data_IF_697431098807
#
_entry.id   IF_697431098807
#
_cell.length_a   1.000
_cell.length_b   1.000
_cell.length_c   1.000
_cell.angle_alpha   90.00
_cell.angle_beta   90.00
_cell.angle_gamma   90.00
#
_symmetry.space_group_name_H-M   'P 1'
#
loop_
_entity.id
_entity.type
_entity.pdbx_description
1 polymer ?
#
# COMPACT_ATOMS: atom_id res chain seq x y z
N UNK A 1 19.06 9.57 6.58
CA UNK A 1 17.97 9.51 5.53
C UNK A 1 17.72 7.63 5.42
N UNK A 2 17.14 6.84 6.37
CA UNK A 2 16.66 5.87 6.10
C UNK A 2 15.96 5.30 4.89
N UNK A 3 17.20 4.46 3.77
CA UNK A 3 16.32 3.86 3.07
C UNK A 3 15.08 2.66 3.49
N UNK A 4 14.39 2.32 2.83
CA UNK A 4 13.22 1.58 3.26
C UNK A 4 13.19 0.51 1.89
N UNK A 5 13.11 -0.63 2.56
CA UNK A 5 12.79 -1.88 1.25
C UNK A 5 11.39 -2.99 2.10
N UNK A 6 10.67 -3.17 1.21
CA UNK A 6 9.58 -3.67 0.88
C UNK A 6 9.41 -5.11 -0.11
N UNK A 7 8.81 -6.16 0.68
CA UNK A 7 8.77 -7.04 -0.56
C UNK A 7 7.26 -7.45 -0.28
N UNK A 8 6.56 -7.34 -0.54
CA UNK A 8 4.74 -7.66 0.00
C UNK A 8 4.39 -7.52 -1.20
N UNK A 9 2.80 -7.75 -1.67
CA UNK A 9 2.17 -7.40 -2.36
C UNK A 9 1.64 -5.85 -2.49
N UNK A 10 0.95 -5.97 -3.80
CA UNK A 10 0.23 -3.90 -3.83
C UNK A 10 -0.36 -3.65 -2.45
N UNK A 11 -1.41 -4.25 -1.92
CA UNK A 11 -1.81 -3.74 -0.52
C UNK A 11 -0.76 -3.30 0.32
N UNK A 12 0.29 -4.34 0.75
CA UNK A 12 0.78 -4.60 1.64
C UNK A 12 2.17 -3.18 1.84
N UNK A 13 2.59 -3.18 0.16
CA UNK A 13 3.18 -1.61 -0.01
C UNK A 13 2.13 -0.24 0.23
N UNK A 14 0.87 -0.24 -0.48
CA UNK A 14 -0.09 0.65 -0.19
C UNK A 14 0.02 1.39 1.08
N UNK A 15 -0.24 -0.02 2.63
CA UNK A 15 -0.39 0.02 4.31
C UNK A 15 0.86 0.08 4.42
N UNK A 16 1.90 0.07 3.67
CA UNK A 16 3.58 0.51 4.02
C UNK A 16 3.58 2.29 4.30
N UNK A 17 2.60 2.87 2.85
CA UNK A 17 3.24 4.53 3.05
C UNK A 17 2.95 5.52 4.20
N UNK A 18 1.62 5.21 4.87
CA UNK A 18 1.42 6.12 6.24
C UNK A 18 2.82 5.68 7.57
N UNK A 19 3.42 4.62 7.55
CA UNK A 19 4.56 4.28 8.33
C UNK A 19 5.74 5.00 8.07
N UNK A 20 5.88 4.42 6.55
CA UNK A 20 6.88 5.22 5.72
C UNK A 20 7.23 6.86 5.87
N UNK A 21 5.55 7.55 5.45
CA UNK A 21 5.60 9.08 6.63
C UNK A 21 6.07 9.24 7.89
N UNK A 22 5.83 8.43 8.58
CA UNK A 22 5.77 8.63 9.52
C UNK A 22 6.87 8.34 10.48
N UNK A 23 8.11 7.49 9.72
CA UNK A 23 9.39 7.72 9.68
C UNK A 23 10.07 9.21 9.53
N UNK A 24 9.14 10.07 8.56
CA UNK A 24 9.80 11.59 8.56
C UNK A 24 11.28 11.53 7.80
N UNK A 25 10.90 12.02 7.20
CA UNK A 25 12.32 12.32 5.66
C UNK A 25 12.83 10.87 5.60
N UNK A 26 12.12 9.73 4.85
CA UNK A 26 12.61 8.46 4.08
C UNK A 26 13.66 9.04 2.87
N UNK A 27 14.57 8.09 2.83
CA UNK A 27 15.12 8.53 1.28
C UNK A 27 14.23 7.49 0.24
N UNK A 28 14.98 6.44 -0.37
CA UNK A 28 14.75 5.83 -1.53
C UNK A 28 13.55 4.53 -0.85
N UNK A 29 12.33 4.12 -1.59
CA UNK A 29 11.70 3.23 -1.31
C UNK A 29 12.05 1.92 -2.04
N UNK A 30 12.64 0.99 -2.03
CA UNK A 30 13.21 -0.02 -2.47
C UNK A 30 11.93 -1.20 -2.89
N UNK A 31 11.66 -1.53 -3.89
CA UNK A 31 10.82 -2.75 -3.90
C UNK A 31 11.80 -4.11 -4.01
N UNK A 32 11.01 -5.46 -3.65
CA UNK A 32 12.11 -6.55 -4.12
C UNK A 32 11.06 -7.80 -3.99
N UNK A 33 11.24 -8.70 -4.57
CA UNK A 33 11.04 -10.29 -4.61
C UNK A 33 11.29 -10.80 -3.67
N UNK A 34 10.89 -11.65 -2.27
CA UNK A 34 11.63 -12.57 -2.22
C UNK A 34 10.79 -14.22 -2.11
N UNK A 35 11.34 -15.07 -2.18
CA UNK A 35 10.96 -16.54 -2.02
C UNK A 35 9.38 -16.85 -2.00
N UNK A 36 9.40 -16.33 -0.34
CA UNK A 36 7.70 -16.42 0.28
C UNK A 36 7.02 -15.58 -0.34
N UNK A 37 7.29 -14.25 -0.89
CA UNK A 37 6.30 -12.86 -1.13
C UNK A 37 6.19 -13.20 -2.98
N UNK A 38 5.88 -14.17 -3.95
CA UNK A 38 5.77 -14.02 -5.47
C UNK A 38 5.29 -12.98 -6.26
N UNK A 39 4.53 -12.18 -5.01
CA UNK A 39 3.32 -11.56 -5.78
C UNK A 39 3.93 -9.88 -6.59
N UNK A 40 4.92 -9.59 -5.93
CA UNK A 40 5.74 -8.18 -6.86
C UNK A 40 6.97 -9.15 -7.75
N UNK A 41 6.75 -8.34 -9.20
CA UNK A 41 7.73 -8.57 -10.07
C UNK A 41 7.95 -7.11 -10.89
N UNK A 42 9.56 -6.98 -11.39
CA UNK A 42 9.94 -5.72 -11.84
C UNK A 42 8.70 -5.06 -12.70
N UNK A 43 7.51 -5.86 -13.68
CA UNK A 43 6.68 -5.25 -14.29
C UNK A 43 5.87 -4.63 -13.40
N UNK A 44 5.58 -5.16 -12.23
CA UNK A 44 4.40 -4.87 -11.09
C UNK A 44 5.16 -3.69 -10.53
N UNK A 45 5.93 -3.72 -10.06
CA UNK A 45 7.12 -2.12 -9.58
C UNK A 45 6.49 -1.19 -10.39
N UNK A 46 7.06 -1.37 -12.15
CA UNK A 46 6.90 -0.26 -13.16
C UNK A 46 5.65 0.35 -12.85
N UNK A 47 4.48 -0.21 -12.53
CA UNK A 47 3.10 -0.28 -12.74
C UNK A 47 2.72 0.85 -11.37
N UNK A 48 3.39 0.28 -10.17
CA UNK A 48 3.19 1.32 -8.78
C UNK A 48 4.07 2.09 -8.97
N UNK A 49 5.37 2.21 -8.99
CA UNK A 49 6.13 3.13 -9.04
C UNK A 49 6.03 4.54 -9.31
N UNK A 50 4.66 5.28 -10.15
CA UNK A 50 4.83 6.19 -10.67
C UNK A 50 3.84 7.00 -8.74
N UNK A 51 2.74 6.14 -8.59
CA UNK A 51 2.00 6.43 -7.27
C UNK A 51 3.19 6.97 -6.36
N UNK A 52 4.22 5.80 -5.73
CA UNK A 52 5.29 5.84 -4.96
C UNK A 52 6.15 6.90 -5.03
N UNK A 53 6.48 7.46 -6.31
CA UNK A 53 7.18 9.27 -6.43
C UNK A 53 6.42 10.20 -6.39
N UNK A 54 4.60 9.92 -6.77
CA UNK A 54 4.02 11.06 -6.27
C UNK A 54 4.23 11.43 -5.27
N UNK A 55 4.20 10.50 -3.84
CA UNK A 55 4.52 10.84 -2.64
C UNK A 55 5.72 12.14 -2.36
N UNK A 56 5.15 13.01 -1.64
CA UNK A 56 6.09 13.92 -1.18
C UNK A 56 6.96 13.93 -0.34
N UNK A 57 6.68 12.90 0.49
CA UNK A 57 7.58 12.41 1.42
C UNK A 57 8.73 11.22 1.27
N UNK A 58 8.54 10.54 0.04
CA UNK A 58 9.15 9.72 -0.76
C UNK A 58 10.15 10.50 -1.74
N UNK A 59 11.90 10.41 -1.54
CA UNK A 59 12.63 10.69 -2.78
C UNK A 59 12.89 10.09 -3.99
N UNK A 60 12.52 8.63 -3.82
CA UNK A 60 12.28 7.98 -5.35
C UNK A 60 11.86 6.66 -4.67
N UNK A 61 11.75 5.83 -5.55
CA UNK A 61 11.18 4.11 -5.65
C UNK A 61 11.70 3.86 -6.64
N UNK A 62 12.54 2.81 -6.35
CA UNK A 62 13.31 1.82 -7.35
C UNK A 62 13.03 0.51 -6.56
N UNK A 63 13.61 -0.94 -7.97
CA UNK A 63 13.54 -1.92 -7.64
C UNK A 63 15.06 -2.52 -6.51
N UNK A 64 15.19 -2.96 -6.11
CA UNK A 64 16.46 -3.41 -5.19
C UNK A 64 16.96 -4.08 -5.37
N UNK A 65 18.71 -3.96 -5.33
CA UNK A 65 20.04 -4.29 -6.61
C UNK A 65 20.90 -4.61 -5.18
N UNK A 66 20.50 -5.20 -3.86
CA UNK A 66 21.44 -4.49 -2.96
C UNK A 66 21.57 -3.10 -2.06
N UNK A 67 21.02 -2.63 -2.65
CA UNK A 67 22.17 -1.35 -1.92
C UNK A 67 21.61 -1.13 -0.19
N UNK A 68 22.45 -0.14 -0.03
CA UNK A 68 22.35 -0.11 2.21
C UNK A 68 22.68 1.62 2.17
N UNK A 69 22.26 1.34 3.61
CA UNK A 69 21.65 0.58 4.78
C UNK A 69 20.31 0.84 4.07
N UNK A 70 19.02 0.33 4.64
CA UNK A 70 18.02 -0.15 4.59
C UNK A 70 17.26 -0.15 5.73
N UNK A 71 15.81 0.31 6.13
CA UNK A 71 14.98 -0.80 6.89
C UNK A 71 14.26 -1.08 6.10
N UNK A 72 13.96 -2.43 6.65
CA UNK A 72 13.45 -4.11 5.70
C UNK A 72 12.14 -3.81 6.20
N UNK A 73 10.92 -3.59 5.71
CA UNK A 73 9.47 -3.43 6.37
C UNK A 73 9.23 -5.24 6.34
N UNK A 74 9.68 -6.00 5.16
CA UNK A 74 8.84 -7.01 5.03
C UNK A 74 9.17 -7.80 6.15
N UNK A 75 9.81 -7.59 7.29
CA UNK A 75 9.35 -8.60 8.54
C UNK A 75 8.22 -8.29 9.32
N UNK A 76 7.45 -7.58 8.79
CA UNK A 76 6.14 -7.20 9.69
C UNK A 76 5.02 -8.77 9.91
N UNK A 77 5.35 -9.56 8.76
CA UNK A 77 4.87 -10.96 8.90
C UNK A 77 4.99 -11.28 9.94
N UNK A 78 6.53 -11.96 10.03
CA UNK A 78 6.96 -12.57 11.39
C UNK A 78 7.06 -11.94 12.74
N UNK A 79 6.14 -10.87 12.55
CA UNK A 79 5.93 -9.94 14.19
C UNK A 79 4.60 -9.48 14.27
N UNK A 80 3.65 -10.20 12.95
CA UNK A 80 2.14 -10.30 13.11
C UNK A 80 1.60 -10.65 14.73
N UNK A 81 0.98 -9.57 15.43
CA UNK A 81 0.43 -10.18 16.30
C UNK A 81 -1.67 -10.20 16.23
N UNK A 82 -2.10 -10.95 16.76
CA UNK A 82 -3.79 -11.09 16.95
C UNK A 82 -4.40 -9.44 17.22
N UNK A 83 -5.63 -9.18 16.22
CA UNK A 83 -6.41 -7.73 16.35
C UNK A 83 -5.30 -6.94 15.88
N UNK A 84 -4.32 -6.85 14.94
CA UNK A 84 -3.85 -5.53 14.75
C UNK A 84 -4.32 -5.43 13.37
N UNK A 85 -3.95 -3.94 12.60
CA UNK A 85 -4.47 -3.61 10.78
C UNK A 85 -2.95 -4.12 10.44
N UNK A 86 -3.03 -4.00 9.14
CA UNK A 86 -1.75 -4.22 8.42
C UNK A 86 -0.85 -3.16 8.73
N UNK A 87 -1.19 -1.83 8.59
CA UNK A 87 -0.48 -0.82 9.05
C UNK A 87 0.12 -0.55 10.77
N UNK A 88 -0.74 -1.10 11.64
CA UNK A 88 0.05 -1.10 13.29
C UNK A 88 1.11 -2.16 13.30
N UNK A 89 0.75 -3.57 12.08
CA UNK A 89 1.95 -4.19 12.21
C UNK A 89 2.96 -3.98 11.36
N UNK A 90 3.41 -3.29 10.50
CA UNK A 90 4.39 -2.95 10.08
C UNK A 90 5.13 -1.50 10.52
N UNK A 91 4.37 -0.57 11.10
CA UNK A 91 4.60 0.51 11.85
C UNK A 91 5.32 -0.18 13.19
N UNK A 92 5.02 -1.26 13.94
CA UNK A 92 5.86 -2.50 14.85
C UNK A 92 7.07 -3.12 14.45
N UNK A 93 7.50 -2.97 13.50
CA UNK A 93 8.39 -4.28 12.24
C UNK A 93 9.00 -3.18 12.37
N UNK A 94 9.24 -1.30 12.60
CA UNK A 94 10.00 -0.81 12.46
C UNK A 94 10.68 0.59 13.63
N UNK A 95 9.29 -0.21 14.60
CA UNK A 95 9.41 0.98 15.88
C UNK A 95 8.72 2.19 15.39
N UNK A 96 8.04 2.41 14.72
CA UNK A 96 7.25 3.54 14.74
C UNK A 96 5.91 3.62 15.54
N UNK A 97 5.28 4.50 16.24
CA UNK A 97 4.26 4.24 17.26
C UNK A 97 2.81 4.37 15.92
N UNK A 98 2.43 3.47 15.76
CA UNK A 98 1.05 3.46 14.94
C UNK A 98 0.33 4.21 14.93
N UNK A 99 0.11 5.26 15.92
CA UNK A 99 -1.03 5.95 15.93
C UNK A 99 -0.62 7.09 14.98
N UNK A 100 0.52 7.44 14.73
CA UNK A 100 1.20 8.75 13.83
C UNK A 100 0.81 8.10 12.54
N UNK A 101 0.39 7.08 12.43
CA UNK A 101 -0.42 6.72 10.97
C UNK A 101 -1.63 6.86 10.76
N UNK A 102 -2.12 7.66 11.14
CA UNK A 102 -4.00 7.96 11.53
C UNK A 102 -3.81 9.55 10.34
N UNK A 103 -3.17 9.74 9.90
CA UNK A 103 -2.89 11.27 9.24
C UNK A 103 -3.34 11.07 7.57
N UNK A 104 -3.79 11.58 6.65
CA UNK A 104 -3.60 11.78 5.40
C UNK A 104 -2.40 11.14 4.79
N UNK A 105 -2.27 9.82 4.36
CA UNK A 105 -1.03 9.85 3.52
C UNK A 105 -0.93 9.38 2.62
N UNK A 106 -1.27 9.32 1.40
CA UNK A 106 -1.77 9.07 -0.21
C UNK A 106 -1.91 10.28 -0.40
N UNK A 107 -1.04 10.75 -1.06
CA UNK A 107 -1.03 12.23 -2.22
C UNK A 107 -1.47 11.94 -3.43
N UNK A 108 -2.84 12.13 -4.24
CA UNK A 108 -2.71 11.85 -5.60
C UNK A 108 -3.75 12.81 -5.84
N UNK A 109 -3.56 13.09 -7.15
CA UNK A 109 -4.09 14.40 -8.03
C UNK A 109 -5.63 13.30 -8.12
N UNK A 110 -6.50 13.88 -7.70
CA UNK A 110 -8.29 13.85 -8.10
C UNK A 110 -8.17 13.26 -9.66
N UNK A 111 -9.09 12.58 -10.01
CA UNK A 111 -9.45 12.28 -11.17
C UNK A 111 -11.29 12.81 -11.40
N UNK A 112 -11.13 14.03 -11.89
CA UNK A 112 -12.20 14.67 -12.50
C UNK A 112 -13.36 14.16 -12.84
N UNK A 113 -12.51 13.19 -13.68
CA UNK A 113 -14.01 12.30 -14.64
C UNK A 113 -14.28 11.13 -13.58
N UNK A 114 -13.88 10.81 -12.43
CA UNK A 114 -13.94 10.30 -11.31
C UNK A 114 -15.59 10.83 -10.38
N UNK A 115 -15.17 12.00 -10.66
CA UNK A 115 -16.11 13.09 -9.42
C UNK A 115 -17.82 13.11 -9.46
N UNK A 116 -17.85 12.32 -8.33
CA UNK A 116 -19.54 11.82 -8.15
C UNK A 116 -19.77 10.96 -8.37
N UNK A 117 -18.90 9.97 -8.72
CA UNK A 117 -18.86 8.52 -9.37
C UNK A 117 -18.81 7.30 -8.11
N UNK A 118 -19.38 6.32 -7.67
CA UNK A 118 -19.25 5.21 -6.94
C UNK A 118 -18.35 4.63 -7.40
N UNK A 119 -17.03 4.02 -6.97
CA UNK A 119 -16.36 2.90 -7.61
C UNK A 119 -17.18 1.70 -6.87
N UNK A 120 -17.27 0.31 -7.25
CA UNK A 120 -17.68 -1.08 -6.90
C UNK A 120 -16.69 -1.74 -7.11
N UNK A 121 -15.73 -2.35 -6.53
CA UNK A 121 -14.52 -3.49 -7.11
C UNK A 121 -14.73 -4.31 -6.33
N UNK A 122 -14.79 -5.73 -7.44
CA UNK A 122 -14.94 -7.13 -6.82
C UNK A 122 -14.32 -7.98 -7.73
N UNK A 123 -13.08 -8.68 -6.82
CA UNK A 123 -12.08 -9.63 -7.35
C UNK A 123 -12.67 -11.20 -7.10
N UNK A 124 -11.66 -11.58 -7.75
CA UNK A 124 -11.93 -13.76 -7.51
C UNK A 124 -11.29 -13.76 -6.07
N UNK A 125 -10.48 -13.20 -5.68
CA UNK A 125 -9.86 -13.48 -4.35
C UNK A 125 -10.67 -13.39 -2.94
N UNK A 126 -11.18 -12.00 -3.18
CA UNK A 126 -11.92 -11.41 -2.23
C UNK A 126 -13.59 -11.17 -2.16
N UNK A 127 -14.29 -12.25 -3.04
CA UNK A 127 -15.45 -12.56 -3.03
C UNK A 127 -16.57 -12.91 -2.44
N UNK A 128 -17.18 -11.91 -1.60
CA UNK A 128 -18.34 -12.54 -0.67
C UNK A 128 -19.39 -12.95 -1.48
N UNK A 129 -19.89 -14.17 -1.85
CA UNK A 129 -20.81 -14.20 -2.28
C UNK A 129 -21.95 -14.34 -1.61
N UNK A 130 -22.27 -14.16 -0.24
CA UNK A 130 -23.45 -13.51 0.32
C UNK A 130 -23.12 -11.81 0.45
N UNK A 131 -22.79 -11.06 -0.37
CA UNK A 131 -22.51 -9.40 -0.50
C UNK A 131 -23.88 -9.31 -1.42
N UNK A 132 -24.70 -8.61 -0.81
CA UNK A 132 -26.17 -8.45 -1.97
C UNK A 132 -25.64 -7.72 -3.08
N UNK A 133 -24.75 -7.92 -4.03
CA UNK A 133 -24.40 -7.37 -5.36
C UNK A 133 -25.95 -6.56 -5.93
N UNK A 134 -27.02 -7.46 -6.34
CA UNK A 134 -27.51 -6.94 -7.13
C UNK A 134 -28.78 -5.73 -6.80
N UNK A 135 -28.70 -5.91 -5.56
CA UNK A 135 -29.74 -4.94 -4.36
C UNK A 135 -28.87 -3.81 -4.42
N UNK A 136 -27.54 -3.92 -4.08
CA UNK A 136 -26.48 -2.67 -4.03
C UNK A 136 -26.60 -1.60 -5.40
N UNK A 137 -26.03 -2.80 -6.12
CA UNK A 137 -26.17 -2.16 -7.76
C UNK A 137 -27.12 -1.27 -8.24
N UNK A 138 -28.43 -1.75 -7.80
CA UNK A 138 -29.78 -1.14 -8.21
C UNK A 138 -30.07 0.18 -6.80
N UNK A 139 -29.31 -0.19 -5.65
CA UNK A 139 -29.00 1.28 -4.74
C UNK A 139 -28.42 2.25 -5.35
N UNK A 140 -27.70 2.52 -5.89
CA UNK A 140 -26.76 3.07 -6.36
C UNK A 140 -26.81 3.87 -7.52
N UNK A 141 -27.53 3.37 -8.04
CA UNK A 141 -28.48 3.90 -9.59
C UNK A 141 -27.51 4.06 -10.71
N UNK A 142 -27.74 4.42 -11.64
CA UNK A 142 -26.89 4.86 -12.83
C UNK A 142 -25.38 5.61 -12.45
N UNK A 143 -25.44 5.65 -11.64
CA UNK A 143 -23.81 6.79 -11.14
C UNK A 143 -22.80 5.92 -10.76
N UNK A 144 -22.86 4.12 -10.75
CA UNK A 144 -22.13 3.27 -10.73
C UNK A 144 -21.03 2.93 -12.29
N UNK A 145 -19.75 3.08 -11.74
CA UNK A 145 -19.04 2.69 -13.05
C UNK A 145 -18.98 1.35 -12.60
N UNK A 146 -18.77 0.30 -13.51
CA UNK A 146 -18.53 -1.52 -13.41
C UNK A 146 -17.35 -2.03 -14.09
#
# INVERSE_FOLDING_TARGET
>A
MPNVLHSGDLGDIIYALPVVKAMGDPGIFYITTRPWTKAMTPDRFDTIAPLLRAQSYIKGAEWWRGEHPVVDMSTFRSRSGRGLNLVAWQAQAVGVTPWVCQEKWLEVEPDEGMNGRILLHRSARYHNDLFPWTETLHSVGKSGLF
#
